data_IF_454286597830
#
_entry.id   IF_454286597830
#
_cell.length_a   1.000
_cell.length_b   1.000
_cell.length_c   1.000
_cell.angle_alpha   90.00
_cell.angle_beta   90.00
_cell.angle_gamma   90.00
#
_symmetry.space_group_name_H-M   'P 1'
#
loop_
_entity.id
_entity.type
_entity.pdbx_description
1 polymer ?
#
# COMPACT_ATOMS: atom_id res chain seq x y z
N UNK A 1 17.11 47.88 -12.39
CA UNK A 1 16.76 46.64 -11.54
C UNK A 1 14.87 45.87 -12.26
N UNK A 2 15.24 44.96 -12.91
CA UNK A 2 13.99 44.21 -13.16
C UNK A 2 13.98 43.49 -11.91
N UNK A 3 12.75 43.37 -11.04
CA UNK A 3 12.20 42.21 -9.99
C UNK A 3 11.62 41.44 -11.06
N UNK A 4 12.46 40.07 -11.26
CA UNK A 4 12.01 38.93 -11.74
C UNK A 4 10.66 38.45 -10.35
N UNK A 5 9.57 38.45 -10.70
CA UNK A 5 8.93 37.76 -9.83
C UNK A 5 9.41 36.47 -9.46
N UNK A 6 8.60 36.08 -8.67
CA UNK A 6 8.93 34.61 -7.69
C UNK A 6 8.37 33.65 -8.81
N UNK A 7 9.28 32.69 -9.55
CA UNK A 7 8.54 31.32 -9.96
C UNK A 7 7.58 30.40 -9.06
N UNK A 8 6.85 30.49 -9.57
CA UNK A 8 5.60 29.87 -8.38
C UNK A 8 6.48 28.53 -8.27
N UNK A 9 6.30 27.69 -6.90
CA UNK A 9 6.89 26.19 -6.84
C UNK A 9 6.43 25.44 -7.89
N UNK A 10 7.25 24.48 -8.48
CA UNK A 10 6.75 23.68 -9.20
C UNK A 10 5.74 22.61 -8.97
N UNK A 11 4.74 22.59 -9.12
CA UNK A 11 3.88 21.63 -8.39
C UNK A 11 4.31 20.20 -8.22
N UNK A 12 4.21 19.77 -6.94
CA UNK A 12 4.58 18.70 -6.85
C UNK A 12 3.83 17.66 -7.30
N UNK A 13 4.29 16.27 -7.96
CA UNK A 13 3.72 15.81 -8.81
C UNK A 13 2.71 14.74 -7.35
N UNK A 14 1.31 14.90 -7.53
CA UNK A 14 0.88 14.14 -6.25
C UNK A 14 1.32 12.45 -6.63
N UNK A 15 0.90 11.93 -5.43
CA UNK A 15 1.04 10.29 -4.95
C UNK A 15 0.08 9.95 -6.19
N UNK A 16 -0.82 10.02 -6.27
CA UNK A 16 -1.93 9.47 -7.57
C UNK A 16 -1.26 9.84 -8.61
N UNK A 17 -1.08 10.49 -9.13
CA UNK A 17 -0.41 10.87 -10.67
C UNK A 17 0.75 9.89 -10.58
N UNK A 18 1.59 10.08 -9.60
CA UNK A 18 3.29 9.18 -9.64
C UNK A 18 3.02 7.37 -9.59
N UNK A 19 1.72 6.96 -8.79
CA UNK A 19 1.38 6.14 -8.87
C UNK A 19 0.92 5.52 -10.04
N UNK A 20 0.03 5.75 -10.90
CA UNK A 20 -0.63 5.98 -12.36
C UNK A 20 0.39 5.53 -13.15
N UNK A 21 1.47 7.04 -13.23
CA UNK A 21 2.34 6.52 -14.39
C UNK A 21 3.66 5.25 -13.49
N UNK A 22 3.57 5.09 -12.58
CA UNK A 22 4.67 3.33 -12.21
C UNK A 22 3.69 2.51 -12.63
N UNK A 23 2.29 2.37 -12.33
CA UNK A 23 1.28 0.98 -13.08
C UNK A 23 1.67 1.12 -14.36
N UNK A 24 1.13 2.20 -15.12
CA UNK A 24 0.89 2.16 -16.74
C UNK A 24 2.23 1.88 -16.89
N UNK A 25 4.04 2.07 -16.53
CA UNK A 25 5.18 1.92 -16.69
C UNK A 25 5.76 0.23 -16.48
N UNK A 26 5.19 -0.37 -15.66
CA UNK A 26 5.47 -1.44 -15.26
C UNK A 26 4.57 -2.29 -14.54
N UNK A 27 3.70 -2.05 -15.01
CA UNK A 27 2.12 -3.06 -14.97
C UNK A 27 1.13 -3.12 -13.53
N UNK A 28 0.24 -3.25 -13.19
CA UNK A 28 -0.77 -3.34 -11.69
C UNK A 28 -0.43 -4.62 -11.09
N UNK A 29 1.07 -4.38 -10.34
CA UNK A 29 1.47 -5.55 -9.42
C UNK A 29 2.11 -4.71 -8.32
N UNK A 30 1.83 -4.87 -7.06
CA UNK A 30 2.20 -4.46 -5.88
C UNK A 30 3.14 -6.15 -5.36
N UNK A 31 4.36 -5.93 -5.34
CA UNK A 31 5.16 -6.74 -3.77
C UNK A 31 5.31 -6.84 -2.93
N UNK A 32 4.60 -7.70 -2.03
CA UNK A 32 4.92 -7.59 -0.71
C UNK A 32 6.27 -8.03 -0.04
N UNK A 33 6.86 -7.42 0.98
CA UNK A 33 8.14 -7.95 1.47
C UNK A 33 7.41 -8.11 3.06
N UNK A 34 7.39 -9.30 3.25
CA UNK A 34 6.84 -10.36 4.34
C UNK A 34 7.63 -11.38 4.91
N UNK A 35 8.69 -11.14 5.49
CA UNK A 35 9.52 -12.19 5.79
C UNK A 35 9.03 -12.83 7.39
N UNK A 36 8.16 -13.67 7.37
CA UNK A 36 8.03 -14.28 8.00
C UNK A 36 8.79 -15.44 8.44
N UNK A 37 8.86 -16.01 9.93
CA UNK A 37 10.22 -16.43 10.28
C UNK A 37 9.69 -18.19 9.67
N UNK A 38 9.16 -18.63 8.62
CA UNK A 38 9.04 -19.78 7.82
C UNK A 38 9.73 -19.54 6.69
N UNK A 39 9.30 -18.22 6.15
CA UNK A 39 10.01 -18.72 4.96
C UNK A 39 11.30 -17.81 4.66
N UNK A 40 11.70 -17.34 6.20
CA UNK A 40 13.56 -16.93 6.28
C UNK A 40 14.17 -18.56 6.15
N UNK A 41 13.44 -19.68 6.92
CA UNK A 41 14.09 -20.65 7.46
C UNK A 41 14.11 -21.57 5.73
N UNK A 42 12.74 -21.59 5.21
CA UNK A 42 12.57 -22.07 3.71
C UNK A 42 13.56 -21.51 2.70
N UNK A 43 14.06 -20.09 2.95
CA UNK A 43 15.49 -19.98 1.72
C UNK A 43 16.50 -20.29 2.81
N UNK A 44 16.82 -21.14 3.86
CA UNK A 44 18.14 -21.03 4.55
C UNK A 44 18.67 -19.82 5.42
N UNK A 45 18.00 -19.19 5.20
CA UNK A 45 18.63 -18.01 6.28
C UNK A 45 17.91 -18.07 7.63
N UNK A 46 18.92 -17.67 8.69
CA UNK A 46 18.25 -17.60 10.51
C UNK A 46 16.82 -17.01 10.25
N UNK A 47 16.56 -17.08 11.55
CA UNK A 47 15.31 -16.07 12.18
C UNK A 47 15.86 -14.57 13.14
N UNK A 48 16.74 -13.89 12.45
CA UNK A 48 17.53 -13.00 13.20
C UNK A 48 17.48 -11.68 12.33
N UNK A 49 18.02 -10.64 12.55
CA UNK A 49 18.30 -9.64 11.68
C UNK A 49 18.85 -9.71 10.98
N UNK A 50 20.27 -10.71 10.75
CA UNK A 50 20.82 -11.21 9.55
C UNK A 50 20.26 -11.54 8.34
N UNK A 51 19.19 -12.37 8.77
CA UNK A 51 18.52 -13.16 8.03
C UNK A 51 17.17 -12.29 7.48
N UNK A 52 16.20 -11.44 8.29
CA UNK A 52 15.75 -10.66 7.73
C UNK A 52 16.23 -9.54 6.60
N UNK A 53 17.38 -8.61 6.84
CA UNK A 53 18.25 -8.13 6.20
C UNK A 53 18.81 -8.52 4.80
N UNK A 54 19.55 -10.09 5.23
CA UNK A 54 19.61 -10.78 3.38
C UNK A 54 18.29 -11.47 2.65
N UNK A 55 17.41 -11.44 3.44
CA UNK A 55 15.48 -11.72 2.73
C UNK A 55 15.36 -10.50 2.21
N UNK A 56 16.00 -8.94 2.54
CA UNK A 56 15.00 -7.96 2.06
C UNK A 56 15.89 -7.42 1.33
N UNK A 57 17.09 -7.30 1.22
CA UNK A 57 18.15 -7.10 0.50
C UNK A 57 17.71 -7.80 -0.48
N UNK A 58 17.81 -9.06 -0.65
CA UNK A 58 17.57 -10.10 -1.77
C UNK A 58 16.16 -9.94 -2.96
N UNK A 59 15.31 -9.43 -1.94
CA UNK A 59 13.85 -9.36 -2.76
C UNK A 59 13.93 -8.18 -3.67
N UNK A 60 14.72 -6.57 -2.92
CA UNK A 60 14.46 -5.02 -3.43
C UNK A 60 15.58 -5.55 -4.64
N UNK A 61 16.45 -6.33 -4.53
CA UNK A 61 17.98 -6.18 -5.72
C UNK A 61 16.91 -7.38 -6.90
N UNK A 62 16.30 -7.95 -6.58
CA UNK A 62 15.35 -8.91 -7.85
C UNK A 62 13.93 -8.16 -8.17
N UNK A 63 13.55 -7.50 -7.69
CA UNK A 63 12.51 -7.09 -8.43
C UNK A 63 12.10 -5.33 -8.13
N UNK A 64 12.87 -4.04 -7.53
CA UNK A 64 12.28 -3.21 -7.30
C UNK A 64 12.60 -2.51 -8.53
N UNK A 65 13.19 -2.67 -9.55
CA UNK A 65 13.57 -2.27 -10.78
C UNK A 65 12.11 -2.37 -11.75
N UNK A 66 11.38 -3.94 -11.27
CA UNK A 66 10.36 -4.52 -12.18
C UNK A 66 9.16 -4.20 -11.70
N UNK A 67 8.99 -4.16 -10.87
CA UNK A 67 7.32 -3.84 -10.28
C UNK A 67 7.06 -2.30 -9.62
N UNK A 68 5.67 -2.07 -9.76
CA UNK A 68 5.52 -1.06 -9.86
C UNK A 68 5.40 -0.67 -8.36
N UNK A 69 5.38 -1.37 -7.64
CA UNK A 69 4.58 -1.07 -6.29
C UNK A 69 5.84 -2.10 -5.36
N UNK A 70 6.19 -1.60 -4.10
CA UNK A 70 7.05 -2.99 -3.13
C UNK A 70 5.90 -2.71 -2.12
N UNK A 71 5.91 -3.12 -0.77
CA UNK A 71 4.61 -3.43 0.33
C UNK A 71 5.58 -3.88 1.42
N UNK A 72 6.83 -3.56 2.46
CA UNK A 72 6.96 -3.64 3.64
C UNK A 72 5.60 -4.09 4.79
N UNK A 73 5.96 -5.22 5.22
CA UNK A 73 4.96 -5.18 5.99
C UNK A 73 5.83 -4.98 7.67
N UNK A 74 5.33 -3.90 7.78
CA UNK A 74 6.13 -2.96 9.21
C UNK A 74 5.98 -4.22 10.21
N UNK A 75 5.48 -5.10 10.80
CA UNK A 75 5.61 -5.90 11.83
C UNK A 75 6.43 -6.72 12.03
N UNK A 76 6.55 -7.56 10.49
CA UNK A 76 8.01 -8.62 10.24
C UNK A 76 9.65 -7.36 10.69
N UNK A 77 9.42 -6.36 10.87
CA UNK A 77 10.72 -5.80 11.27
C UNK A 77 10.68 -5.28 12.91
N UNK A 78 9.48 -4.92 12.99
CA UNK A 78 9.16 -4.30 14.42
C UNK A 78 9.44 -5.42 15.02
N UNK A 79 9.31 -6.59 14.83
CA UNK A 79 9.30 -7.78 16.22
C UNK A 79 10.62 -8.03 16.64
N UNK A 80 12.04 -7.08 15.10
CA UNK A 80 13.64 -7.56 15.51
C UNK A 80 14.06 -6.12 16.56
N UNK A 81 12.93 -5.81 16.95
CA UNK A 81 13.40 -4.02 17.61
C UNK A 81 13.98 -3.01 17.22
N UNK A 82 14.47 -2.17 17.29
CA UNK A 82 15.54 -0.67 17.01
C UNK A 82 16.36 -1.48 15.50
N UNK A 83 16.67 -2.98 15.48
CA UNK A 83 18.09 -3.37 14.56
C UNK A 83 17.21 -3.72 13.46
N UNK A 84 15.79 -4.42 13.73
CA UNK A 84 14.88 -4.63 12.54
C UNK A 84 14.33 -3.36 12.16
N UNK A 85 14.25 -2.52 12.26
CA UNK A 85 13.23 -0.83 12.01
C UNK A 85 14.58 -0.51 11.43
N UNK A 86 15.77 -0.90 11.58
CA UNK A 86 17.26 0.01 11.33
C UNK A 86 16.87 -0.91 9.44
N UNK A 87 16.88 -2.33 9.31
CA UNK A 87 16.54 -2.99 8.10
C UNK A 87 15.19 -2.19 7.26
N UNK A 88 14.26 -2.04 8.36
CA UNK A 88 13.35 -1.72 7.31
C UNK A 88 13.47 -0.22 6.49
N UNK A 89 14.37 0.88 7.64
CA UNK A 89 14.76 1.97 6.80
C UNK A 89 15.57 1.85 5.42
N UNK A 90 16.47 1.19 5.33
CA UNK A 90 17.33 0.36 4.59
C UNK A 90 16.45 -0.16 3.50
N UNK A 91 15.55 -0.91 3.81
CA UNK A 91 14.55 -1.65 2.82
C UNK A 91 13.56 -0.56 1.72
N UNK A 92 13.15 0.33 2.68
CA UNK A 92 12.34 1.38 1.81
C UNK A 92 13.41 2.39 0.81
N UNK A 93 14.37 2.87 1.47
CA UNK A 93 15.63 3.46 0.90
C UNK A 93 16.16 2.81 -0.56
N UNK A 94 16.30 1.59 -0.30
CA UNK A 94 16.69 0.72 -1.45
C UNK A 94 15.80 0.76 -2.54
N UNK A 95 14.07 0.09 -2.26
CA UNK A 95 13.51 0.40 -3.52
C UNK A 95 12.95 1.65 -3.91
N UNK A 96 13.00 2.75 -2.78
CA UNK A 96 12.72 4.05 -3.60
C UNK A 96 14.12 4.65 -4.95
N UNK A 97 15.08 4.41 -4.24
CA UNK A 97 16.32 4.45 -5.21
C UNK A 97 16.41 3.98 -6.53
N UNK A 98 16.00 2.77 -5.99
CA UNK A 98 15.32 1.76 -7.19
C UNK A 98 13.84 2.22 -8.50
N UNK A 99 13.15 3.40 -8.34
CA UNK A 99 12.19 3.94 -8.97
C UNK A 99 11.08 3.23 -8.32
N UNK A 100 10.99 2.20 -7.44
CA UNK A 100 9.70 1.43 -7.41
C UNK A 100 8.74 2.40 -6.03
N UNK A 101 7.62 2.90 -6.02
CA UNK A 101 6.55 3.11 -4.99
C UNK A 101 6.73 2.17 -4.17
N UNK A 102 7.28 3.03 -3.10
CA UNK A 102 7.01 2.11 -1.49
C UNK A 102 5.47 2.43 -0.94
N UNK A 103 5.16 1.14 -0.46
CA UNK A 103 3.74 1.45 0.41
C UNK A 103 3.99 0.71 1.77
N UNK A 104 4.35 1.64 3.06
CA UNK A 104 4.40 0.80 3.90
C UNK A 104 2.91 0.33 4.86
N UNK A 105 3.72 -0.84 4.97
CA UNK A 105 2.32 -1.97 5.54
C UNK A 105 2.28 -1.72 6.83
N UNK A 106 1.58 -0.79 7.54
CA UNK A 106 2.23 -0.19 9.34
C UNK A 106 0.82 -0.07 9.92
N UNK A 107 -0.58 0.20 9.65
CA UNK A 107 -1.89 0.09 9.87
C UNK A 107 -2.24 0.63 10.99
N UNK A 108 -1.59 2.30 11.12
CA UNK A 108 -1.72 3.10 12.25
C UNK A 108 -2.61 3.87 12.08
N UNK A 109 -3.20 4.45 13.66
CA UNK A 109 -4.13 4.96 13.93
C UNK A 109 -4.76 5.48 15.15
N UNK A 110 -4.40 6.85 15.31
CA UNK A 110 -4.31 7.32 16.29
C UNK A 110 -5.24 8.60 16.82
N UNK A 111 -5.53 9.94 17.86
CA UNK A 111 -5.54 11.00 17.53
C UNK A 111 -4.76 12.25 17.84
N UNK A 112 -5.51 13.20 17.90
CA UNK A 112 -4.25 14.40 17.88
C UNK A 112 -2.59 14.64 17.68
N UNK A 113 -1.85 15.05 18.74
CA UNK A 113 -0.54 14.70 18.32
C UNK A 113 0.59 13.56 18.03
N UNK A 114 -0.34 12.46 18.74
CA UNK A 114 0.20 11.09 18.57
C UNK A 114 -0.06 11.15 17.14
N UNK A 115 -1.29 10.64 16.49
CA UNK A 115 -1.38 10.55 14.77
C UNK A 115 -0.35 11.33 14.46
N UNK A 116 -0.39 12.82 14.44
CA UNK A 116 0.59 13.62 14.12
C UNK A 116 1.85 12.89 13.40
N UNK A 117 2.41 12.57 14.85
CA UNK A 117 3.48 11.57 15.46
C UNK A 117 3.97 10.58 14.02
N UNK A 118 2.96 9.78 14.00
CA UNK A 118 2.97 8.72 12.85
C UNK A 118 3.19 9.69 11.52
N UNK A 119 2.09 10.41 11.35
CA UNK A 119 2.61 10.64 10.06
C UNK A 119 3.14 11.51 9.82
N UNK A 120 4.34 11.81 10.41
CA UNK A 120 5.45 12.59 10.34
C UNK A 120 6.57 11.50 10.31
N UNK A 121 6.81 10.31 10.79
CA UNK A 121 7.15 9.26 11.01
C UNK A 121 7.43 8.61 9.39
N UNK A 122 6.09 8.37 9.28
CA UNK A 122 5.67 7.42 7.55
C UNK A 122 5.91 8.48 6.60
N UNK A 123 5.93 10.27 6.27
CA UNK A 123 5.41 10.54 5.17
C UNK A 123 5.76 12.02 5.14
N UNK A 124 6.70 12.23 5.89
CA UNK A 124 7.86 13.47 6.51
C UNK A 124 9.16 12.88 5.11
N UNK A 125 9.78 13.94 4.68
CA UNK A 125 10.73 13.62 4.02
C UNK A 125 11.97 13.57 4.60
N UNK A 126 12.14 14.00 5.84
CA UNK A 126 12.96 14.14 7.10
C UNK A 126 13.32 12.87 7.64
N UNK A 127 12.06 11.87 7.96
CA UNK A 127 12.20 10.73 8.42
C UNK A 127 12.98 9.61 7.72
N UNK A 128 13.42 8.70 8.28
CA UNK A 128 13.99 8.01 7.64
C UNK A 128 13.55 6.72 7.20
N UNK A 129 12.56 6.34 8.17
CA UNK A 129 11.09 5.68 7.51
C UNK A 129 10.37 6.32 6.71
N UNK A 130 10.70 7.40 5.66
CA UNK A 130 9.16 7.84 5.08
C UNK A 130 9.27 6.94 4.00
N UNK A 131 8.23 6.77 3.66
CA UNK A 131 8.16 5.87 2.46
C UNK A 131 6.51 6.86 1.45
N UNK A 132 6.62 6.35 -0.01
CA UNK A 132 5.46 7.08 -0.68
C UNK A 132 4.53 7.35 -0.55
N UNK A 133 3.55 6.01 0.61
CA UNK A 133 2.40 5.85 1.16
C UNK A 133 2.59 4.93 2.38
N UNK A 134 1.38 5.15 3.12
CA UNK A 134 1.43 3.93 4.18
C UNK A 134 -0.25 3.79 4.53
N UNK A 135 -0.13 2.45 5.10
CA UNK A 135 -1.71 1.98 5.66
C UNK A 135 -1.71 2.50 6.82
N UNK A 136 -3.29 2.99 7.34
CA UNK A 136 -3.82 3.16 8.29
C UNK A 136 -5.50 3.01 8.76
N UNK A 137 -5.64 2.87 9.98
CA UNK A 137 -6.97 2.18 10.35
C UNK A 137 -7.75 3.25 10.79
N UNK A 138 -8.81 3.24 9.93
CA UNK A 138 -10.10 4.18 10.45
C UNK A 138 -10.74 4.08 11.76
N UNK A 139 -10.21 3.02 12.54
CA UNK A 139 -11.25 2.42 14.05
C UNK A 139 -11.91 3.80 14.82
N UNK A 140 -10.91 4.79 14.76
CA UNK A 140 -11.21 5.72 15.63
C UNK A 140 -12.19 6.74 14.84
N UNK A 141 -12.75 6.48 13.79
CA UNK A 141 -13.02 7.32 12.81
C UNK A 141 -12.00 7.81 12.12
N UNK A 142 -12.77 7.99 10.39
CA UNK A 142 -11.83 8.47 9.13
C UNK A 142 -11.63 10.36 9.78
N UNK A 143 -12.24 11.12 10.24
CA UNK A 143 -11.63 12.38 10.49
C UNK A 143 -10.61 12.18 11.59
N UNK A 144 -10.56 11.07 12.20
CA UNK A 144 -8.82 11.02 12.94
C UNK A 144 -7.60 11.58 12.25
N UNK A 145 -7.79 10.74 10.98
CA UNK A 145 -6.83 10.54 10.15
C UNK A 145 -6.19 11.82 9.16
N UNK A 146 -7.27 13.04 9.70
CA UNK A 146 -7.03 14.32 8.64
C UNK A 146 -5.20 14.71 9.29
N UNK A 147 -4.90 14.47 9.84
CA UNK A 147 -3.24 15.07 10.32
C UNK A 147 -2.54 14.07 9.35
N UNK A 148 -2.71 12.88 8.97
CA UNK A 148 -1.99 11.83 8.10
C UNK A 148 -2.51 11.96 6.34
N UNK A 149 -3.52 12.37 6.38
CA UNK A 149 -3.68 12.80 4.79
C UNK A 149 -3.25 14.37 4.61
N UNK A 150 -3.57 14.85 5.43
CA UNK A 150 -2.47 16.87 5.11
C UNK A 150 -0.97 16.33 5.31
N UNK A 151 -0.14 15.29 5.67
CA UNK A 151 0.93 15.27 5.68
C UNK A 151 1.33 14.67 4.60
N UNK A 152 0.61 13.50 4.32
CA UNK A 152 0.61 12.78 2.39
C UNK A 152 0.47 14.22 0.87
N UNK A 153 -0.61 15.06 1.51
CA UNK A 153 -0.69 15.96 1.02
C UNK A 153 0.64 16.55 0.52
N UNK A 154 0.73 17.34 1.54
CA UNK A 154 1.82 18.76 1.87
C UNK A 154 3.43 17.70 1.20
N UNK A 155 3.42 16.83 1.21
CA UNK A 155 5.14 16.15 0.55
C UNK A 155 4.39 14.93 -0.64
N UNK A 156 3.69 15.37 -1.17
CA UNK A 156 2.85 14.57 -2.37
C UNK A 156 3.05 12.76 -1.89
N UNK A 157 2.84 12.55 -0.51
CA UNK A 157 2.64 11.20 -0.27
C UNK A 157 1.09 10.63 -0.09
N UNK A 158 1.38 8.82 -0.05
CA UNK A 158 -0.31 8.51 -0.04
C UNK A 158 -0.70 7.81 0.98
N UNK A 159 -1.90 7.82 1.62
CA UNK A 159 -2.75 7.01 2.56
C UNK A 159 -3.66 5.98 2.07
N UNK A 160 -3.11 5.22 2.65
CA UNK A 160 -4.44 3.65 2.22
C UNK A 160 -5.28 3.39 3.61
N UNK A 161 -6.23 3.46 3.32
CA UNK A 161 -7.49 3.17 4.84
C UNK A 161 -7.75 1.77 4.68
N UNK A 162 -8.28 1.25 5.44
CA UNK A 162 -8.33 -0.26 5.61
C UNK A 162 -10.13 0.63 5.96
N UNK A 163 -10.74 -0.39 4.46
CA UNK A 163 -11.86 -0.34 4.69
C UNK A 163 -12.78 -1.78 4.70
N UNK A 164 -12.32 -2.43 3.92
CA UNK A 164 -13.08 -4.25 4.07
C UNK A 164 -11.47 -5.07 4.04
N UNK A 165 -11.37 -6.10 5.21
CA UNK A 165 -10.29 -6.94 4.96
C UNK A 165 -11.03 -8.26 4.99
N UNK A 166 -10.44 -9.41 4.80
CA UNK A 166 -10.84 -11.00 4.75
C UNK A 166 -10.21 -11.62 5.58
N UNK A 167 -10.05 -11.01 6.88
CA UNK A 167 -10.42 -11.64 7.97
C UNK A 167 -12.04 -12.14 8.57
N UNK A 168 -12.45 -13.22 9.10
CA UNK A 168 -13.70 -13.50 9.95
C UNK A 168 -14.20 -12.37 10.65
N UNK A 169 -13.45 -12.35 11.37
CA UNK A 169 -14.04 -10.89 12.28
C UNK A 169 -14.23 -9.46 11.91
N UNK A 170 -13.82 -9.57 10.52
CA UNK A 170 -13.52 -7.65 9.80
C UNK A 170 -15.12 -7.45 9.24
N UNK A 171 -16.45 -8.28 9.44
CA UNK A 171 -17.99 -7.68 9.09
C UNK A 171 -18.59 -7.85 10.48
N UNK A 172 -18.37 -7.76 11.63
CA UNK A 172 -18.36 -7.74 12.60
C UNK A 172 -18.47 -6.07 13.39
N UNK A 173 -17.43 -5.58 12.60
CA UNK A 173 -17.23 -4.07 12.63
C UNK A 173 -17.68 -3.45 11.40
N UNK A 174 -16.82 -3.88 10.20
CA UNK A 174 -17.00 -3.23 8.80
C UNK A 174 -18.27 -2.98 8.45
N UNK A 175 -19.14 -3.99 8.26
CA UNK A 175 -20.70 -4.41 8.04
C UNK A 175 -21.79 -3.71 9.25
N UNK A 176 -21.07 -3.10 10.02
CA UNK A 176 -22.20 -2.42 11.11
C UNK A 176 -22.54 -1.11 10.58
N UNK A 177 -24.03 -0.83 11.14
CA UNK A 177 -24.59 0.30 10.51
C UNK A 177 -24.61 1.68 11.56
N UNK A 178 -24.21 2.47 10.50
CA UNK A 178 -23.90 3.95 11.24
C UNK A 178 -25.39 4.31 11.71
N UNK A 179 -25.48 5.94 12.17
CA UNK A 179 -27.04 5.85 12.19
C UNK A 179 -27.89 6.69 11.50
N UNK A 180 -27.18 6.60 10.27
CA UNK A 180 -27.75 7.33 8.96
C UNK A 180 -27.77 6.30 7.98
N UNK A 181 -27.63 4.76 8.43
CA UNK A 181 -28.14 3.53 7.64
C UNK A 181 -26.75 3.56 7.26
N UNK A 182 -26.12 3.62 6.84
CA UNK A 182 -24.64 3.29 5.98
C UNK A 182 -24.15 2.54 6.79
N UNK A 183 -22.87 1.44 5.76
CA UNK A 183 -22.38 0.47 6.96
C UNK A 183 -20.99 1.63 7.14
N UNK A 184 -20.77 0.61 8.37
CA UNK A 184 -18.96 1.38 8.42
C UNK A 184 -18.22 1.42 7.42
N UNK A 185 -17.95 0.37 6.55
CA UNK A 185 -17.32 0.59 5.22
C UNK A 185 -17.31 1.51 4.44
N UNK A 186 -18.88 1.74 3.82
CA UNK A 186 -19.51 2.68 2.88
C UNK A 186 -18.92 4.01 3.36
N UNK A 187 -19.26 4.05 4.82
CA UNK A 187 -18.55 5.69 5.39
C UNK A 187 -17.32 5.99 4.63
N UNK A 188 -16.50 4.74 5.21
CA UNK A 188 -15.34 5.02 5.14
C UNK A 188 -14.60 5.47 3.92
N UNK A 189 -15.87 4.54 2.48
CA UNK A 189 -15.20 4.88 1.06
C UNK A 189 -15.70 6.15 0.81
N UNK A 190 -16.96 6.67 0.98
CA UNK A 190 -17.23 7.67 1.24
C UNK A 190 -16.69 9.09 1.80
N UNK A 191 -16.11 8.85 2.80
CA UNK A 191 -15.05 10.12 3.23
C UNK A 191 -13.42 10.00 2.32
N UNK A 192 -13.22 8.72 2.16
CA UNK A 192 -12.05 8.97 0.82
C UNK A 192 -12.58 9.28 -0.55
N UNK A 193 -13.34 9.43 -0.83
CA UNK A 193 -14.00 9.70 -2.31
C UNK A 193 -13.98 11.15 -2.02
N UNK A 194 -14.54 11.92 -1.00
CA UNK A 194 -14.67 13.09 -0.69
C UNK A 194 -13.14 13.65 -0.80
N UNK A 195 -12.28 13.16 -0.12
CA UNK A 195 -10.80 13.77 0.07
C UNK A 195 -10.22 13.32 -1.11
N UNK A 196 -10.50 12.50 -2.45
CA UNK A 196 -10.55 13.25 -3.80
C UNK A 196 -10.94 13.44 -4.91
N UNK A 197 -12.03 14.47 -4.11
CA UNK A 197 -13.11 14.74 -5.26
C UNK A 197 -12.49 15.45 -6.22
N UNK A 198 -11.53 16.59 -5.61
CA UNK A 198 -10.95 17.61 -6.64
C UNK A 198 -9.34 17.54 -7.49
N UNK A 199 -9.46 16.13 -7.46
CA UNK A 199 -8.06 15.00 -8.09
C UNK A 199 -8.19 15.48 -9.64
N UNK A 200 -7.27 15.75 -10.84
CA UNK A 200 -7.43 15.90 -11.59
C UNK A 200 -7.51 14.54 -12.49
N UNK A 201 -6.77 13.70 -12.13
CA UNK A 201 -6.52 12.38 -12.22
C UNK A 201 -6.89 11.49 -11.15
N UNK A 202 -6.18 10.89 -10.61
CA UNK A 202 -6.17 10.13 -9.59
C UNK A 202 -5.42 10.82 -8.37
N UNK A 203 -6.65 10.61 -7.25
CA UNK A 203 -6.42 10.49 -5.91
C UNK A 203 -5.42 10.27 -4.86
N UNK A 204 -5.01 10.37 -4.10
CA UNK A 204 -3.73 10.07 -3.13
C UNK A 204 -4.37 9.21 -1.82
N UNK A 205 -5.55 9.42 -1.66
CA UNK A 205 -6.35 8.55 -0.40
C UNK A 205 -7.25 7.73 -1.15
N UNK A 206 -6.00 6.34 -0.81
CA UNK A 206 -7.05 4.66 -1.62
C UNK A 206 -7.28 4.03 -0.13
N UNK A 207 -7.80 3.11 -0.57
CA UNK A 207 -8.54 2.29 0.03
C UNK A 207 -7.61 0.83 0.50
N UNK A 208 -7.75 -0.15 1.35
CA UNK A 208 -7.13 -1.17 1.53
C UNK A 208 -8.87 -2.48 1.63
N UNK A 209 -8.96 -3.06 0.26
CA UNK A 209 -10.26 -4.09 0.38
C UNK A 209 -9.57 -5.72 -0.32
N UNK A 210 -9.54 -6.36 0.90
CA UNK A 210 -9.26 -7.69 0.80
C UNK A 210 -9.34 -8.55 -0.91
N UNK A 211 -8.79 -9.48 -1.15
CA UNK A 211 -9.13 -10.20 -2.37
C UNK A 211 -10.43 -11.32 -2.40
N UNK A 212 -10.84 -11.67 -1.05
CA UNK A 212 -11.63 -12.55 -0.74
C UNK A 212 -12.60 -11.71 -0.23
N UNK A 213 -12.82 -10.73 -0.26
CA UNK A 213 -14.24 -10.45 0.50
C UNK A 213 -15.69 -10.45 -0.13
N UNK A 214 -15.61 -10.92 -1.52
CA UNK A 214 -16.37 -10.63 -2.04
C UNK A 214 -17.20 -10.18 -2.50
N UNK A 215 -18.37 -9.95 -2.88
CA UNK A 215 -19.54 -9.09 -3.37
C UNK A 215 -20.09 -8.72 -1.97
N UNK A 216 -20.06 -7.51 -1.49
CA UNK A 216 -20.19 -6.68 -0.51
C UNK A 216 -21.50 -5.92 -0.62
N UNK A 217 -21.43 -5.41 -1.63
CA UNK A 217 -22.85 -4.44 -2.33
C UNK A 217 -22.45 -3.48 -1.63
N UNK A 218 -21.26 -2.93 -1.24
CA UNK A 218 -20.38 -1.29 -1.29
C UNK A 218 -20.27 -0.54 -2.55
N UNK A 219 -20.50 0.57 -2.65
CA UNK A 219 -20.27 1.55 -3.77
C UNK A 219 -18.65 2.10 -3.68
N UNK A 220 -18.11 1.70 -4.82
CA UNK A 220 -16.79 2.46 -5.28
C UNK A 220 -16.81 3.25 -6.02
N UNK A 221 -17.62 3.27 -6.73
CA UNK A 221 -17.72 4.37 -8.17
C UNK A 221 -17.55 5.91 -8.22
N UNK A 222 -17.31 6.36 -6.80
CA UNK A 222 -16.99 7.46 -6.44
C UNK A 222 -15.82 7.68 -6.10
N UNK A 223 -14.57 6.94 -6.16
CA UNK A 223 -13.65 6.74 -5.18
C UNK A 223 -12.67 7.54 -6.03
N UNK A 224 -12.59 8.04 -7.16
CA UNK A 224 -11.35 8.15 -7.81
C UNK A 224 -9.77 8.37 -7.40
N UNK A 225 -9.66 6.90 -6.49
CA UNK A 225 -8.25 6.44 -5.96
C UNK A 225 -7.78 5.59 -6.13
N UNK A 226 -6.80 5.68 -5.57
CA UNK A 226 -6.03 3.44 -5.71
C UNK A 226 -6.71 2.73 -5.06
N UNK A 227 -7.09 1.45 -4.90
CA UNK A 227 -7.53 0.67 -4.42
C UNK A 227 -6.37 -0.79 -4.17
N UNK A 228 -5.98 -1.22 -2.77
CA UNK A 228 -4.60 -1.87 -2.26
C UNK A 228 -5.54 -2.80 -2.12
N UNK A 229 -5.11 -4.24 -3.41
CA UNK A 229 -5.80 -6.02 -3.01
C UNK A 229 -5.06 -6.57 -2.12
N UNK A 230 -4.66 -7.03 -0.80
CA UNK A 230 -4.32 -7.93 -0.43
C UNK A 230 -4.64 -8.73 -0.61
N UNK A 231 -4.43 -10.55 -0.35
CA UNK A 231 -4.76 -11.49 0.01
C UNK A 231 -4.75 -12.69 -1.21
N UNK A 232 -4.15 -11.97 -2.52
CA UNK A 232 -4.25 -12.77 -3.88
C UNK A 232 -2.89 -14.14 -4.11
N UNK A 233 -3.91 -15.01 -4.65
CA UNK A 233 -2.76 -16.33 -4.51
C UNK A 233 -2.69 -17.18 -3.33
N UNK A 234 -1.63 -17.07 -2.45
CA UNK A 234 -1.25 -17.91 -1.18
C UNK A 234 -2.29 -17.51 -0.18
N UNK A 235 -3.32 -16.75 -0.51
CA UNK A 235 -4.31 -16.06 0.52
C UNK A 235 -5.73 -17.12 0.11
N UNK A 236 -5.73 -17.19 -1.26
CA UNK A 236 -7.04 -17.73 -1.47
C UNK A 236 -7.69 -17.10 -2.80
N UNK A 237 -7.35 -15.60 -2.80
CA UNK A 237 -7.61 -14.99 -4.11
C UNK A 237 -7.39 -15.35 -5.18
N UNK A 238 -8.31 -14.89 -6.29
CA UNK A 238 -7.73 -15.15 -7.66
C UNK A 238 -7.78 -13.97 -8.32
N UNK A 239 -6.97 -13.74 -8.73
CA UNK A 239 -6.85 -12.21 -9.96
C UNK A 239 -8.29 -12.35 -10.67
N UNK A 240 -8.88 -13.01 -10.77
CA UNK A 240 -10.30 -12.74 -11.53
C UNK A 240 -11.40 -12.34 -11.01
N UNK A 241 -11.49 -12.78 -9.58
CA UNK A 241 -12.27 -12.08 -8.42
C UNK A 241 -12.28 -10.69 -8.44
N UNK A 242 -11.45 -9.59 -8.95
CA UNK A 242 -10.97 -8.56 -8.93
C UNK A 242 -11.85 -8.01 -9.98
N UNK A 243 -12.14 -8.63 -11.17
CA UNK A 243 -12.83 -7.96 -12.11
C UNK A 243 -14.07 -8.13 -11.62
N UNK A 244 -15.09 -8.71 -11.35
CA UNK A 244 -16.47 -8.51 -10.47
C UNK A 244 -16.41 -7.48 -9.65
N UNK A 245 -15.44 -7.67 -8.75
CA UNK A 245 -15.69 -6.69 -7.13
C UNK A 245 -15.06 -5.17 -7.17
N UNK A 246 -14.49 -4.36 -9.07
CA UNK A 246 -13.50 -3.81 -9.29
C UNK A 246 -14.66 -3.14 -10.46
N UNK A 247 -15.72 -3.37 -11.17
CA UNK A 247 -16.20 -3.55 -12.28
C UNK A 247 -16.67 -1.51 -12.54
N UNK A 248 -17.29 -1.27 -11.24
CA UNK A 248 -17.60 0.04 -11.00
C UNK A 248 -16.82 1.30 -10.46
N UNK A 249 -15.35 0.47 -10.81
CA UNK A 249 -14.23 1.43 -9.34
C UNK A 249 -13.81 2.46 -10.30
N UNK A 250 -14.05 3.56 -9.56
CA UNK A 250 -13.69 4.95 -10.85
C UNK A 250 -12.10 5.15 -9.68
N UNK A 251 -11.42 4.66 -10.72
CA UNK A 251 -10.15 4.40 -10.05
C UNK A 251 -8.85 3.50 -10.35
N UNK A 252 -8.06 3.18 -9.52
CA UNK A 252 -6.75 2.27 -10.09
C UNK A 252 -6.87 1.20 -9.20
N UNK A 253 -6.47 -0.34 -9.54
CA UNK A 253 -6.32 -1.87 -8.59
C UNK A 253 -5.29 -2.07 -8.71
N UNK A 254 -4.45 -2.06 -7.53
CA UNK A 254 -3.09 -2.57 -7.09
C UNK A 254 -3.30 -4.10 -6.26
N UNK A 255 -3.15 -4.96 -7.26
CA UNK A 255 -3.39 -5.92 -6.52
C UNK A 255 -1.99 -6.33 -6.16
N UNK A 256 -2.06 -7.27 -4.77
CA UNK A 256 -0.71 -7.43 -4.02
C UNK A 256 -1.03 -8.92 -3.23
N UNK A 257 0.66 -9.30 -4.17
CA UNK A 257 1.07 -10.73 -3.90
C UNK A 257 2.00 -10.81 -2.84
N UNK A 258 2.42 -11.67 -2.56
CA UNK A 258 3.48 -11.53 -1.30
C UNK A 258 4.10 -13.07 -0.87
N UNK A 259 3.53 -13.95 -0.24
CA UNK A 259 3.79 -15.17 -0.44
C UNK A 259 4.28 -16.31 -1.45
N UNK A 260 3.76 -16.11 -2.55
CA UNK A 260 3.38 -16.50 -3.83
C UNK A 260 4.52 -16.29 -4.66
N UNK A 261 5.25 -14.85 -4.21
CA UNK A 261 6.36 -14.42 -5.00
C UNK A 261 7.21 -15.05 -4.25
N UNK A 262 7.43 -14.47 -3.20
CA UNK A 262 8.52 -14.62 -2.20
C UNK A 262 8.74 -16.47 -2.06
N UNK A 263 7.46 -17.00 -2.10
CA UNK A 263 8.15 -18.82 -2.09
C UNK A 263 9.13 -19.37 -3.02
N UNK A 264 9.30 -18.53 -3.94
CA UNK A 264 9.93 -19.03 -5.55
C UNK A 264 12.10 -18.67 -5.25
N UNK A 265 11.84 -17.38 -3.62
CA UNK A 265 13.33 -17.82 -3.34
C UNK A 265 14.16 -18.50 -2.77
N UNK A 266 15.08 -18.25 -2.35
CA UNK A 266 15.91 -16.93 -2.52
C UNK A 266 16.72 -16.87 -3.91
N UNK A 267 16.60 -17.23 -5.14
CA UNK A 267 17.18 -17.24 -6.31
C UNK A 267 16.58 -15.90 -7.12
N UNK A 268 17.15 -14.47 -7.37
CA UNK A 268 16.41 -14.06 -8.21
C UNK A 268 15.88 -14.16 -9.15
N UNK A 269 16.28 -15.36 -10.08
CA UNK A 269 15.01 -15.74 -11.15
C UNK A 269 13.91 -16.13 -11.14
N UNK A 270 14.11 -17.31 -9.57
CA UNK A 270 12.32 -17.27 -9.01
C UNK A 270 11.98 -16.28 -8.61
N UNK A 271 12.09 -14.93 -8.22
CA UNK A 271 11.27 -14.55 -7.59
C UNK A 271 11.05 -13.31 -9.51
N UNK A 272 11.78 -13.44 -9.65
CA UNK A 272 11.24 -12.42 -11.29
C UNK A 272 10.12 -13.18 -11.73
N UNK A 273 10.71 -14.55 -11.56
CA UNK A 273 9.75 -15.52 -12.73
C UNK A 273 8.41 -15.37 -12.35
N UNK A 274 8.09 -15.46 -10.71
CA UNK A 274 6.81 -15.33 -9.91
C UNK A 274 6.00 -14.34 -10.36
N UNK A 275 6.74 -13.19 -10.00
CA UNK A 275 6.61 -11.86 -10.31
C UNK A 275 5.94 -11.56 -11.83
N UNK A 276 6.39 -11.93 -12.67
CA UNK A 276 5.95 -12.11 -13.60
C UNK A 276 4.89 -12.57 -14.26
N UNK A 277 4.60 -14.23 -13.33
CA UNK A 277 3.26 -15.05 -13.71
C UNK A 277 2.17 -13.92 -13.19
N UNK A 278 2.52 -12.89 -11.73
CA UNK A 278 1.16 -13.01 -10.89
C UNK A 278 1.00 -11.52 -11.82
N UNK A 279 1.80 -10.60 -12.44
CA UNK A 279 1.54 -9.62 -13.27
C UNK A 279 0.83 -9.70 -14.43
N UNK A 280 1.10 -10.84 -15.26
CA UNK A 280 0.74 -11.73 -16.13
C UNK A 280 -0.77 -11.61 -15.66
N UNK A 281 -1.12 -12.62 -14.62
CA UNK A 281 -2.51 -12.26 -14.13
C UNK A 281 -3.41 -11.51 -13.78
N UNK A 282 -2.57 -10.44 -13.02
CA UNK A 282 -3.50 -9.02 -12.85
C UNK A 282 -3.66 -8.55 -14.12
N UNK A 283 -3.05 -8.37 -14.74
CA UNK A 283 -3.36 -7.89 -16.59
C UNK A 283 -4.21 -8.72 -17.28
N UNK A 284 -4.12 -9.66 -17.14
CA UNK A 284 -5.62 -10.33 -17.68
C UNK A 284 -6.83 -10.26 -17.19
N UNK A 285 -7.22 -9.89 -15.39
CA UNK A 285 -8.05 -9.92 -14.78
C UNK A 285 -8.58 -8.55 -14.88
N UNK A 286 -8.09 -7.58 -15.32
CA UNK A 286 -7.95 -6.11 -14.95
C UNK A 286 -8.40 -5.48 -16.25
N UNK A 287 -7.84 -5.86 -17.36
CA UNK A 287 -8.36 -5.09 -18.76
C UNK A 287 -8.63 -6.31 -19.62
#
# INVERSE_FOLDING_TARGET
MTHQAPVPPSEKESFGERLQKALSARGPLCVGIDPHASLLLRWGLPDSVDGLRSFADTVVSALADRVAVMKPQSAFFERFGAAGVSVLESTIRQARQAGTIVILDAKRGDIGSTVQAYAQAYLSPTSPIAADAVTVSPYLGFGSLAPVIDEAEAHGGGVFVLALTSNPEGPSVQHARTSDGRTVAQTIIDEAAACNAKAPVLGSVGLVVGATVGDTGHDLSALNGPVLVPGLGAQGGAADDMRGLFRDLRGVVVPSYSREVLSHGPGKSGLRDAADRALSACQKALF
#
